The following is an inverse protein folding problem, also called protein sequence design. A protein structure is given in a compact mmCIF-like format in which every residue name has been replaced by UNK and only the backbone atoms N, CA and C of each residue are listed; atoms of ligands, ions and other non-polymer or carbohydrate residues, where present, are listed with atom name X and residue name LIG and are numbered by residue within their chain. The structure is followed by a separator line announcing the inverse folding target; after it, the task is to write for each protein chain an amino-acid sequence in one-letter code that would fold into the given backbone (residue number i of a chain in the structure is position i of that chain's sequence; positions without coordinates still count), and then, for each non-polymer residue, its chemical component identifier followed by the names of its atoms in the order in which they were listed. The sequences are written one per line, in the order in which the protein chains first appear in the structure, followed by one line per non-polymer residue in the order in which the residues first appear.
data_IF_277875551579
#
_entry.id   IF_277875551579
#
_cell.length_a   1.000
_cell.length_b   1.000
_cell.length_c   1.000
_cell.angle_alpha   90.00
_cell.angle_beta   90.00
_cell.angle_gamma   90.00
#
_symmetry.space_group_name_H-M   'P 1'
#
loop_
_entity.id
_entity.type
_entity.pdbx_description
1 polymer ?
#
# COMPACT_ATOMS: atom_id res chain seq x y z
N UNK A 1 4.85 7.36 -15.79
CA UNK A 1 5.74 7.78 -14.22
C UNK A 1 4.60 8.71 -13.29
N UNK A 2 3.80 8.00 -12.42
CA UNK A 2 2.92 8.68 -11.92
C UNK A 2 4.31 9.88 -10.58
N UNK A 3 3.60 11.29 -10.79
CA UNK A 3 4.53 11.94 -9.84
C UNK A 3 4.28 11.45 -8.45
N UNK A 4 5.43 10.41 -7.70
CA UNK A 4 5.48 9.68 -6.54
C UNK A 4 4.78 10.29 -5.66
N UNK A 5 3.99 11.91 -5.14
CA UNK A 5 3.84 12.89 -4.38
C UNK A 5 2.53 13.49 -5.06
N UNK A 6 1.23 12.85 -3.85
CA UNK A 6 -0.22 13.79 -4.26
C UNK A 6 0.14 14.81 -3.34
N UNK A 7 -1.20 16.10 -3.75
CA UNK A 7 -1.34 17.18 -3.21
C UNK A 7 -1.55 16.83 -1.71
N UNK A 8 -2.60 16.08 -1.51
CA UNK A 8 -2.72 15.49 0.18
C UNK A 8 -1.19 15.45 1.23
N UNK A 9 -0.24 14.82 0.73
CA UNK A 9 0.98 14.50 1.23
C UNK A 9 1.63 15.63 1.64
N UNK A 10 1.47 17.30 0.81
CA UNK A 10 2.29 18.02 1.28
C UNK A 10 2.25 18.82 2.69
N UNK A 11 0.73 18.88 3.71
CA UNK A 11 1.14 18.57 5.12
C UNK A 11 1.80 17.50 5.57
N UNK A 12 1.90 16.62 5.35
CA UNK A 12 2.71 15.68 5.93
C UNK A 12 4.18 16.14 5.91
N UNK A 13 4.59 16.41 4.54
CA UNK A 13 6.10 16.51 4.25
C UNK A 13 6.43 17.58 4.74
N UNK A 14 5.28 19.12 5.03
CA UNK A 14 5.94 20.14 5.78
C UNK A 14 6.46 19.88 7.21
N UNK A 15 5.61 18.83 7.66
CA UNK A 15 5.77 18.30 9.23
C UNK A 15 7.18 17.60 8.86
N UNK A 16 7.62 16.81 7.93
CA UNK A 16 8.81 16.01 8.09
C UNK A 16 9.68 17.05 8.25
N UNK A 17 9.71 18.46 7.56
CA UNK A 17 11.15 19.29 7.15
C UNK A 17 11.18 19.87 8.83
N UNK A 18 10.05 20.36 9.71
CA UNK A 18 9.98 20.67 10.36
C UNK A 18 10.69 19.38 11.78
N UNK A 19 10.52 18.48 11.48
CA UNK A 19 10.99 17.77 12.40
C UNK A 19 12.32 17.61 11.85
N UNK A 20 12.80 17.48 10.63
CA UNK A 20 14.06 17.89 10.52
C UNK A 20 14.93 18.76 11.10
N UNK A 21 14.40 19.94 11.12
CA UNK A 21 14.80 21.06 11.60
C UNK A 21 15.10 21.26 12.99
N UNK A 22 14.08 20.44 13.99
CA UNK A 22 13.98 20.05 15.16
C UNK A 22 15.18 19.01 15.43
N UNK A 23 15.61 17.94 14.64
CA UNK A 23 16.60 17.40 15.40
C UNK A 23 17.62 18.06 15.19
N UNK A 24 18.35 18.96 14.31
CA UNK A 24 19.45 20.04 14.07
C UNK A 24 19.23 20.54 15.63
N UNK A 25 18.48 21.15 15.25
CA UNK A 25 17.95 22.63 16.81
C UNK A 25 18.20 21.68 18.34
N UNK A 26 17.92 20.40 18.33
CA UNK A 26 18.08 19.85 19.52
C UNK A 26 18.95 20.19 20.60
N UNK A 27 18.86 20.46 21.43
CA UNK A 27 19.56 21.09 22.61
C UNK A 27 20.53 19.29 23.76
N UNK A 28 19.27 18.49 23.70
CA UNK A 28 19.41 17.05 24.63
C UNK A 28 19.70 16.05 23.66
N UNK A 29 20.81 14.86 23.77
CA UNK A 29 19.97 13.69 22.90
C UNK A 29 19.18 12.94 22.97
N UNK A 30 18.61 13.22 24.24
CA UNK A 30 17.09 12.55 24.42
C UNK A 30 15.91 12.75 23.36
N UNK A 31 16.16 14.35 22.88
CA UNK A 31 14.97 14.95 22.40
C UNK A 31 15.70 14.80 21.09
N UNK A 32 16.91 14.48 20.59
CA UNK A 32 17.36 13.81 18.85
C UNK A 32 16.59 12.70 18.74
N UNK A 33 16.84 11.76 20.32
CA UNK A 33 16.84 10.22 19.90
C UNK A 33 14.81 10.52 19.50
N UNK A 34 14.29 11.42 20.30
CA UNK A 34 12.86 11.14 20.01
C UNK A 34 12.19 11.59 18.79
N UNK A 35 12.77 12.12 18.20
CA UNK A 35 12.71 13.50 16.97
C UNK A 35 13.04 11.99 15.96
N UNK A 36 14.07 11.20 16.12
CA UNK A 36 14.68 10.23 14.79
C UNK A 36 13.46 9.20 15.33
N UNK A 37 13.07 8.52 16.13
CA UNK A 37 11.72 7.55 15.79
C UNK A 37 10.80 8.08 14.69
N UNK A 38 10.56 9.80 15.08
CA UNK A 38 9.60 9.86 14.74
C UNK A 38 9.64 10.23 12.64
N UNK A 39 10.81 10.61 12.35
CA UNK A 39 11.62 10.89 11.23
C UNK A 39 11.47 9.37 10.77
N UNK A 40 11.97 8.19 11.40
CA UNK A 40 12.13 6.62 10.58
C UNK A 40 10.63 6.44 10.24
N UNK A 41 9.66 7.29 11.38
CA UNK A 41 8.20 6.76 10.67
C UNK A 41 7.66 7.32 9.48
N UNK A 42 8.43 8.86 9.22
CA UNK A 42 7.85 9.37 8.13
C UNK A 42 8.40 8.70 7.31
N UNK A 43 9.77 8.14 6.97
CA UNK A 43 10.16 7.67 5.85
C UNK A 43 9.61 6.31 5.29
N UNK A 44 8.57 5.90 6.20
CA UNK A 44 7.88 5.04 5.67
C UNK A 44 6.68 5.42 4.81
N UNK A 45 6.44 6.14 6.10
CA UNK A 45 5.02 6.82 5.20
C UNK A 45 5.50 7.67 3.84
N UNK A 46 6.23 7.96 3.90
CA UNK A 46 6.35 9.15 2.69
C UNK A 46 7.63 8.84 1.73
N UNK A 47 8.46 7.80 1.73
CA UNK A 47 9.85 7.35 1.19
C UNK A 47 10.67 8.29 1.08
N UNK A 48 10.88 8.98 2.12
CA UNK A 48 12.00 10.22 2.59
C UNK A 48 13.32 9.48 2.39
N UNK A 49 13.45 8.46 2.31
CA UNK A 49 14.54 7.32 2.14
C UNK A 49 14.66 6.24 1.09
N UNK A 50 15.71 6.05 0.22
CA UNK A 50 15.84 5.34 -0.64
C UNK A 50 15.09 4.01 -0.76
N UNK A 51 15.82 3.73 0.40
CA UNK A 51 14.84 2.13 0.73
C UNK A 51 13.54 1.66 0.68
N UNK A 52 12.62 3.36 1.77
CA UNK A 52 11.59 3.10 2.13
C UNK A 52 10.40 3.70 0.34
N UNK A 53 11.36 4.32 -0.41
CA UNK A 53 11.07 5.15 -1.50
C UNK A 53 10.50 3.30 -2.60
N UNK A 54 11.70 2.95 -2.70
CA UNK A 54 12.01 1.54 -3.43
C UNK A 54 10.57 0.58 -2.73
N UNK A 55 10.05 0.66 -1.45
CA UNK A 55 9.52 -0.29 -0.69
C UNK A 55 7.61 0.21 -1.14
N UNK A 56 7.61 1.58 -1.33
CA UNK A 56 6.68 2.15 -1.82
C UNK A 56 6.41 2.02 -2.98
N UNK A 57 6.91 2.03 -3.92
CA UNK A 57 7.19 1.50 -5.42
C UNK A 57 6.31 0.42 -5.63
N UNK A 58 7.02 -0.59 -4.84
CA UNK A 58 6.79 -2.34 -4.76
C UNK A 58 5.70 -2.22 -4.62
N UNK A 59 4.77 -1.73 -3.28
CA UNK A 59 3.76 -1.76 -3.20
C UNK A 59 2.68 -1.42 -4.23
N UNK A 60 3.07 0.10 -4.88
CA UNK A 60 2.22 0.59 -5.94
C UNK A 60 2.45 -1.02 -7.14
N UNK A 61 3.10 -1.14 -7.59
CA UNK A 61 3.15 -2.14 -8.46
C UNK A 61 2.21 -3.35 -8.35
N UNK A 62 2.47 -3.82 -6.89
CA UNK A 62 1.51 -4.74 -6.65
C UNK A 62 0.33 -4.73 -6.00
N UNK A 63 -0.20 -3.33 -5.85
CA UNK A 63 -1.75 -3.13 -6.01
C UNK A 63 -2.48 -2.73 -7.51
N UNK A 64 -1.78 -2.74 -7.89
CA UNK A 64 -1.62 -1.96 -9.71
C UNK A 64 -2.41 -3.42 -10.10
N UNK A 65 -1.38 -4.55 -10.31
CA UNK A 65 -1.69 -5.76 -10.70
C UNK A 65 -2.75 -6.55 -9.38
N UNK A 66 -2.88 -5.82 -8.34
CA UNK A 66 -4.19 -6.78 -7.98
C UNK A 66 -5.38 -6.18 -8.58
N UNK A 67 -5.37 -4.70 -8.80
CA UNK A 67 -6.34 -3.89 -9.30
C UNK A 67 -6.78 -4.78 -11.04
N UNK A 68 -5.40 -4.69 -11.52
CA UNK A 68 -5.95 -5.07 -13.28
C UNK A 68 -6.51 -6.73 -13.01
N UNK A 69 -5.87 -7.68 -11.94
CA UNK A 69 -6.90 -9.11 -11.84
C UNK A 69 -7.89 -8.68 -11.49
N UNK A 70 -8.10 -7.93 -10.24
CA UNK A 70 -9.49 -8.18 -10.53
C UNK A 70 -10.40 -7.49 -11.55
N UNK A 71 -10.05 -6.21 -11.81
CA UNK A 71 -11.25 -6.02 -13.14
C UNK A 71 -10.89 -7.17 -14.49
N UNK A 72 -10.31 -8.08 -14.80
CA UNK A 72 -10.34 -8.88 -15.75
C UNK A 72 -11.27 -9.91 -15.29
N UNK A 73 -11.48 -10.09 -14.17
CA UNK A 73 -11.90 -11.13 -13.22
C UNK A 73 -14.04 -10.42 -13.06
N UNK A 74 -13.50 -9.32 -12.97
CA UNK A 74 -14.94 -8.37 -13.32
C UNK A 74 -15.35 -8.35 -14.52
N UNK A 75 -15.34 -8.33 -15.93
CA UNK A 75 -15.17 -8.32 -17.26
C UNK A 75 -15.46 -9.52 -18.31
N UNK A 76 -15.23 -10.72 -16.91
CA UNK A 76 -16.10 -11.62 -17.40
C UNK A 76 -17.13 -12.31 -17.42
N UNK A 77 -18.05 -11.72 -18.37
CA UNK A 77 -19.57 -12.90 -18.00
C UNK A 77 -19.54 -13.71 -17.33
N UNK A 78 -19.95 -14.17 -15.95
CA UNK A 78 -20.27 -15.77 -15.93
C UNK A 78 -21.68 -16.38 -16.43
N UNK A 79 -21.29 -17.27 -17.47
CA UNK A 79 -22.32 -18.36 -17.36
C UNK A 79 -21.65 -19.59 -16.92
N UNK A 80 -21.07 -20.33 -15.87
CA UNK A 80 -20.93 -21.49 -15.72
C UNK A 80 -22.28 -22.11 -16.19
N UNK A 81 -22.81 -23.31 -16.90
CA UNK A 81 -23.62 -23.68 -16.94
C UNK A 81 -23.83 -24.35 -15.77
N UNK A 82 -25.25 -24.43 -15.27
CA UNK A 82 -25.24 -25.92 -14.13
C UNK A 82 -25.26 -26.99 -14.69
N UNK A 83 -24.72 -28.07 -13.82
CA UNK A 83 -24.16 -29.04 -14.56
C UNK A 83 -25.48 -30.19 -14.32
N UNK A 84 -25.58 -30.80 -15.33
CA UNK A 84 -26.67 -31.49 -16.18
C UNK A 84 -26.39 -32.40 -14.68
N UNK A 85 -28.04 -32.80 -14.09
CA UNK A 85 -28.24 -33.47 -12.74
C UNK A 85 -27.66 -34.72 -13.13
N UNK A 86 -27.08 -35.46 -13.93
CA UNK A 86 -26.82 -37.30 -14.33
C UNK A 86 -25.30 -37.16 -14.24
N UNK A 87 -24.28 -35.84 -14.22
CA UNK A 87 -22.64 -35.82 -14.28
C UNK A 87 -22.18 -35.73 -12.91
N UNK A 88 -23.20 -35.45 -11.76
CA UNK A 88 -22.18 -35.84 -10.34
C UNK A 88 -22.82 -36.94 -9.60
N UNK A 89 -22.78 -37.92 -9.36
CA UNK A 89 -23.27 -38.89 -8.51
C UNK A 89 -23.58 -38.74 -7.25
N UNK A 90 -23.23 -37.63 -6.79
CA UNK A 90 -23.48 -37.29 -5.28
C UNK A 90 -25.04 -36.28 -5.51
N UNK A 91 -25.60 -35.95 -6.18
CA UNK A 91 -27.09 -35.56 -6.53
C UNK A 91 -27.89 -36.38 -6.74
N UNK A 92 -27.19 -37.96 -6.64
CA UNK A 92 -28.33 -39.10 -6.73
C UNK A 92 -28.98 -39.38 -5.49
N UNK A 93 -28.40 -39.24 -4.50
CA UNK A 93 -28.40 -39.46 -3.04
C UNK A 93 -29.03 -38.97 -1.91
N UNK A 94 -29.88 -38.23 -2.88
CA UNK A 94 -31.06 -36.75 -2.00
C UNK A 94 -31.97 -36.85 -2.56
N UNK A 95 -32.64 -38.48 -2.56
CA UNK A 95 -34.13 -38.54 -3.02
C UNK A 95 -34.81 -39.37 -1.58
#
# INVERSE_FOLDING_TARGET
MAPEYAESDINGLLRVAMLYNDFWLAETAKERAEIQVRLEKADVDYGTNPMARRRLEWQIEQSEDSKAKGQKRRGVPNPAPMPEPDSDPRLKLVQ
#
